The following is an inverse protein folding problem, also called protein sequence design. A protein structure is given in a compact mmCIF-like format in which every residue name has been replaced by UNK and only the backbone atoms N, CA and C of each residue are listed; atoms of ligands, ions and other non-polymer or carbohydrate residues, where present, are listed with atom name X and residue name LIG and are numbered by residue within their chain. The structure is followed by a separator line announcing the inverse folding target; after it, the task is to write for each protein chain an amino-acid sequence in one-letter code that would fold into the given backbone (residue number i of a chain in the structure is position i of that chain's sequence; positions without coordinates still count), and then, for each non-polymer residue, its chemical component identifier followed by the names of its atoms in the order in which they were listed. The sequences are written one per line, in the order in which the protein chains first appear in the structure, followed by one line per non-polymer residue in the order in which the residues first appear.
data_IF_147103717173
#
_entry.id   IF_147103717173
#
_cell.length_a   1.000
_cell.length_b   1.000
_cell.length_c   1.000
_cell.angle_alpha   90.00
_cell.angle_beta   90.00
_cell.angle_gamma   90.00
#
_symmetry.space_group_name_H-M   'P 1'
#
loop_
_entity.id
_entity.type
_entity.pdbx_description
1 polymer ?
#
# COMPACT_ATOMS: atom_id res chain seq x y z
N UNK A 1 -1.48 4.92 -22.93
CA UNK A 1 -1.56 3.47 -22.21
C UNK A 1 -0.52 2.64 -22.98
N UNK A 2 0.60 2.42 -21.72
CA UNK A 2 1.78 1.74 -22.59
C UNK A 2 1.48 0.48 -22.49
N UNK A 3 2.03 -1.00 -23.98
CA UNK A 3 2.00 -2.20 -23.63
C UNK A 3 2.81 -2.87 -23.05
N UNK A 4 3.58 -2.21 -21.92
CA UNK A 4 4.71 -2.92 -21.49
C UNK A 4 4.84 -1.72 -19.72
N UNK A 5 4.64 -2.55 -18.43
CA UNK A 5 4.97 -1.62 -17.90
C UNK A 5 5.90 -0.98 -17.41
N UNK A 6 7.16 -1.36 -17.82
CA UNK A 6 8.54 -0.65 -17.97
C UNK A 6 8.10 0.90 -18.04
N UNK A 7 7.53 0.75 -19.19
CA UNK A 7 7.08 2.53 -19.78
C UNK A 7 6.73 3.76 -19.04
N UNK A 8 5.58 2.82 -18.11
CA UNK A 8 4.84 3.71 -16.87
C UNK A 8 5.49 3.74 -15.74
N UNK A 9 6.46 2.73 -15.50
CA UNK A 9 7.92 3.32 -14.83
C UNK A 9 8.95 4.61 -14.57
N UNK A 10 8.99 4.02 -16.08
CA UNK A 10 10.06 5.20 -16.81
C UNK A 10 9.81 6.91 -16.51
N UNK A 11 8.16 6.79 -17.55
CA UNK A 11 7.41 7.91 -17.12
C UNK A 11 7.50 8.80 -15.94
N UNK A 12 7.21 7.89 -15.19
CA UNK A 12 6.93 8.11 -13.28
C UNK A 12 8.02 8.57 -12.57
N UNK A 13 9.46 7.70 -12.94
CA UNK A 13 10.75 8.37 -12.58
C UNK A 13 11.58 9.86 -14.06
N UNK A 14 10.51 10.24 -14.33
CA UNK A 14 10.63 11.27 -15.18
C UNK A 14 9.85 12.64 -14.93
N UNK A 15 8.86 12.01 -13.91
CA UNK A 15 7.84 12.92 -13.24
C UNK A 15 7.13 13.34 -14.46
N UNK A 16 6.46 12.69 -15.15
CA UNK A 16 5.70 12.95 -16.10
C UNK A 16 4.06 12.00 -16.05
N UNK A 17 4.23 11.16 -14.60
CA UNK A 17 3.06 10.57 -14.79
C UNK A 17 2.89 10.28 -13.10
N UNK A 18 1.98 10.77 -12.08
CA UNK A 18 1.72 11.09 -10.91
C UNK A 18 0.77 8.95 -10.68
N UNK A 19 0.52 8.76 -11.56
CA UNK A 19 -0.29 7.13 -11.26
C UNK A 19 0.10 6.20 -12.23
N UNK A 20 -0.03 4.96 -11.92
CA UNK A 20 0.12 3.80 -12.76
C UNK A 20 -0.82 2.78 -12.63
N UNK A 21 -1.83 1.81 -13.27
CA UNK A 21 -2.40 0.89 -12.51
C UNK A 21 -2.19 -0.25 -13.87
N UNK A 22 -1.37 -1.76 -13.43
CA UNK A 22 -2.06 -2.49 -14.79
C UNK A 22 -2.79 -3.33 -14.37
N UNK A 23 -3.35 -3.51 -15.93
CA UNK A 23 -4.48 -3.99 -16.21
C UNK A 23 -4.92 -5.06 -17.15
N UNK A 24 -3.67 -5.64 -17.72
CA UNK A 24 -3.89 -6.66 -18.70
C UNK A 24 -2.50 -7.10 -18.68
N UNK A 25 -2.44 -8.25 -19.37
CA UNK A 25 -1.20 -8.65 -19.90
C UNK A 25 -1.18 -9.54 -20.91
N UNK A 26 -0.31 -9.87 -21.73
CA UNK A 26 0.09 -10.82 -22.60
C UNK A 26 1.54 -10.96 -22.62
N UNK A 27 1.47 -12.34 -23.46
CA UNK A 27 3.25 -12.71 -24.02
C UNK A 27 3.83 -13.10 -24.97
N UNK A 28 4.61 -13.43 -25.76
CA UNK A 28 5.21 -13.59 -26.80
C UNK A 28 5.14 -14.84 -27.25
N UNK A 29 4.41 -15.94 -28.32
CA UNK A 29 4.10 -16.94 -28.79
C UNK A 29 4.71 -17.02 -29.72
N UNK A 30 4.03 -18.50 -30.63
CA UNK A 30 5.06 -18.72 -31.65
C UNK A 30 3.54 -18.70 -32.71
N UNK A 31 2.90 -17.98 -33.21
CA UNK A 31 1.32 -18.08 -33.75
C UNK A 31 1.17 -18.60 -35.56
N UNK A 32 0.56 -20.04 -35.10
CA UNK A 32 0.43 -20.64 -36.77
C UNK A 32 -0.88 -20.98 -36.92
N UNK A 33 -0.80 -21.06 -38.42
CA UNK A 33 -2.11 -21.40 -39.04
C UNK A 33 -2.66 -22.27 -38.71
N UNK A 34 -4.05 -22.49 -38.73
CA UNK A 34 -4.79 -23.08 -37.79
C UNK A 34 -4.75 -24.25 -38.98
N UNK A 35 -5.16 -25.44 -38.40
CA UNK A 35 -4.73 -27.09 -39.68
C UNK A 35 -3.66 -27.31 -39.91
N UNK A 36 -2.59 -26.37 -39.77
CA UNK A 36 -1.34 -26.71 -40.32
C UNK A 36 -0.57 -28.06 -39.73
N UNK A 37 -1.26 -28.40 -38.86
CA UNK A 37 -0.10 -29.80 -38.19
C UNK A 37 0.99 -29.47 -37.13
N UNK A 38 1.49 -28.20 -37.56
CA UNK A 38 2.66 -27.27 -37.05
C UNK A 38 2.43 -27.47 -35.53
N UNK A 39 3.66 -28.20 -34.86
CA UNK A 39 3.76 -27.68 -33.17
C UNK A 39 5.21 -28.21 -32.74
N UNK A 40 5.79 -26.77 -33.12
CA UNK A 40 7.42 -26.92 -32.47
C UNK A 40 7.07 -27.32 -30.84
N UNK A 41 8.51 -27.67 -30.36
CA UNK A 41 8.37 -27.39 -28.60
C UNK A 41 9.37 -26.73 -28.40
N UNK A 42 10.11 -25.85 -28.79
CA UNK A 42 10.84 -25.40 -28.75
C UNK A 42 11.84 -24.34 -30.02
N UNK A 43 12.83 -23.82 -29.99
CA UNK A 43 13.05 -22.84 -30.48
C UNK A 43 14.06 -23.65 -31.42
N UNK A 44 14.75 -24.54 -31.52
CA UNK A 44 15.35 -25.63 -32.05
C UNK A 44 14.98 -26.41 -33.24
N UNK A 45 13.71 -26.57 -32.95
CA UNK A 45 12.53 -27.67 -33.54
C UNK A 45 11.90 -26.75 -35.03
N UNK A 46 11.59 -25.22 -34.12
CA UNK A 46 11.16 -24.17 -35.33
C UNK A 46 12.39 -24.01 -36.92
N UNK A 47 13.90 -23.98 -35.68
CA UNK A 47 14.73 -23.95 -36.99
C UNK A 47 14.82 -25.15 -37.67
N UNK A 48 14.88 -26.67 -37.42
CA UNK A 48 15.00 -27.54 -37.91
C UNK A 48 13.76 -27.65 -38.28
N UNK A 49 12.70 -27.25 -38.67
CA UNK A 49 11.35 -27.96 -39.75
C UNK A 49 11.69 -26.87 -40.55
N UNK A 50 12.28 -26.10 -40.59
CA UNK A 50 12.68 -25.18 -42.13
C UNK A 50 11.17 -24.24 -42.26
N UNK A 51 10.49 -24.00 -41.35
CA UNK A 51 8.95 -23.21 -41.47
C UNK A 51 9.13 -22.08 -42.02
N UNK A 52 8.60 -21.44 -42.73
CA UNK A 52 8.14 -20.03 -43.38
C UNK A 52 7.93 -19.18 -42.45
N UNK A 53 8.54 -18.34 -41.25
CA UNK A 53 8.54 -17.72 -40.28
C UNK A 53 8.71 -16.27 -40.05
N UNK A 54 7.66 -15.48 -40.20
CA UNK A 54 8.11 -13.86 -39.59
C UNK A 54 8.56 -13.59 -38.34
N UNK A 55 8.69 -12.44 -38.22
CA UNK A 55 9.18 -11.47 -36.72
C UNK A 55 8.53 -10.26 -36.88
N UNK A 56 8.40 -9.76 -35.78
CA UNK A 56 8.04 -7.61 -36.20
C UNK A 56 9.49 -7.36 -36.14
N UNK A 57 9.62 -6.20 -36.54
CA UNK A 57 11.01 -5.35 -36.24
C UNK A 57 11.09 -5.16 -34.94
N UNK A 58 12.37 -5.23 -34.29
CA UNK A 58 12.76 -5.04 -32.98
C UNK A 58 12.91 -3.80 -32.29
N UNK A 59 12.31 -2.51 -32.98
CA UNK A 59 11.56 -1.82 -32.79
C UNK A 59 10.29 -1.53 -32.22
N UNK A 60 9.43 -2.67 -32.85
CA UNK A 60 7.99 -2.80 -32.42
C UNK A 60 8.05 -3.50 -31.45
N UNK A 61 7.22 -2.72 -30.41
CA UNK A 61 7.26 -4.27 -29.16
C UNK A 61 6.89 -5.32 -28.79
N UNK A 62 6.52 -5.95 -29.47
CA UNK A 62 6.66 -7.54 -29.53
C UNK A 62 8.16 -8.15 -30.22
N UNK A 63 8.63 -7.35 -31.45
CA UNK A 63 10.03 -7.84 -32.05
C UNK A 63 10.81 -7.59 -30.75
N UNK A 64 11.17 -6.54 -30.01
CA UNK A 64 11.74 -5.38 -28.77
C UNK A 64 11.80 -6.73 -27.67
N UNK A 65 11.01 -7.55 -27.46
CA UNK A 65 10.29 -8.83 -26.61
C UNK A 65 10.91 -9.83 -26.98
N UNK A 66 10.59 -10.66 -28.37
CA UNK A 66 11.20 -11.39 -29.15
C UNK A 66 12.69 -11.77 -29.07
N UNK A 67 12.84 -10.52 -29.27
CA UNK A 67 14.99 -10.73 -29.75
C UNK A 67 15.14 -10.35 -28.51
N UNK A 68 14.95 -9.74 -26.78
CA UNK A 68 15.82 -9.83 -25.99
C UNK A 68 14.97 -11.51 -25.59
N UNK A 69 14.25 -11.98 -25.70
CA UNK A 69 13.99 -13.16 -25.00
C UNK A 69 14.89 -14.14 -25.93
N UNK A 70 14.88 -14.76 -27.13
CA UNK A 70 16.05 -15.24 -28.11
C UNK A 70 17.28 -15.01 -28.17
N UNK A 71 17.71 -13.88 -27.20
CA UNK A 71 19.36 -13.31 -27.16
C UNK A 71 19.34 -14.39 -25.89
N UNK A 72 18.76 -14.21 -24.92
CA UNK A 72 18.85 -14.84 -23.48
C UNK A 72 19.02 -16.40 -23.59
N UNK A 73 18.02 -16.76 -25.09
CA UNK A 73 18.39 -18.35 -24.84
C UNK A 73 19.28 -19.07 -26.12
N UNK A 74 19.89 -17.52 -26.67
CA UNK A 74 21.48 -17.91 -27.74
C UNK A 74 20.61 -18.46 -28.86
N UNK A 75 19.30 -18.04 -28.93
CA UNK A 75 18.72 -18.65 -30.11
C UNK A 75 18.46 -17.35 -31.60
N UNK A 76 18.24 -15.88 -31.18
CA UNK A 76 18.40 -15.08 -31.42
C UNK A 76 18.66 -14.80 -32.94
N UNK A 77 20.14 -14.80 -33.39
CA UNK A 77 21.47 -15.14 -34.63
C UNK A 77 19.98 -15.94 -35.10
N UNK A 78 20.16 -17.43 -35.25
CA UNK A 78 19.42 -17.93 -36.09
C UNK A 78 18.21 -18.23 -36.48
N UNK A 79 17.08 -17.42 -35.92
CA UNK A 79 15.60 -16.91 -35.64
C UNK A 79 16.10 -15.84 -36.98
N UNK A 80 17.09 -14.52 -36.30
CA UNK A 80 16.44 -13.77 -37.04
C UNK A 80 17.20 -13.86 -39.02
N UNK A 81 18.72 -14.70 -38.82
CA UNK A 81 18.76 -15.12 -40.14
C UNK A 81 17.57 -16.19 -41.19
N UNK A 82 16.90 -17.00 -40.40
CA UNK A 82 16.36 -18.00 -40.69
C UNK A 82 14.78 -17.37 -41.15
N UNK A 83 14.11 -15.62 -40.54
CA UNK A 83 12.90 -15.37 -40.83
C UNK A 83 12.65 -15.32 -42.52
N UNK A 84 11.45 -15.47 -42.77
CA UNK A 84 11.48 -15.07 -44.10
C UNK A 84 11.06 -13.58 -43.89
N UNK A 85 10.39 -12.63 -43.62
CA UNK A 85 10.38 -11.65 -43.36
C UNK A 85 10.32 -11.11 -41.81
N UNK A 86 10.85 -9.22 -42.13
CA UNK A 86 9.99 -8.63 -40.89
C UNK A 86 9.11 -7.54 -40.85
N UNK A 87 8.21 -7.46 -40.27
CA UNK A 87 7.04 -6.91 -39.94
C UNK A 87 7.23 -5.26 -39.58
N UNK A 88 6.66 -3.92 -39.87
CA UNK A 88 6.70 -3.14 -38.59
C UNK A 88 5.45 -3.20 -37.50
N UNK A 89 4.80 -4.21 -37.98
CA UNK A 89 3.56 -4.26 -36.75
C UNK A 89 3.27 -5.17 -36.43
N UNK A 90 2.96 -5.49 -35.08
CA UNK A 90 2.20 -7.36 -34.98
C UNK A 90 0.98 -7.51 -35.78
N UNK A 91 0.05 -6.71 -35.91
CA UNK A 91 -1.20 -6.61 -36.86
C UNK A 91 -0.69 -7.64 -38.31
N UNK A 92 0.21 -6.83 -38.98
CA UNK A 92 0.62 -7.14 -40.13
C UNK A 92 1.58 -8.64 -40.64
N UNK A 93 1.51 -8.54 -38.99
CA UNK A 93 2.92 -10.24 -39.10
C UNK A 93 1.65 -11.33 -38.65
N UNK A 94 0.67 -10.92 -37.86
CA UNK A 94 -0.52 -11.85 -37.62
C UNK A 94 -0.91 -11.88 -38.67
N UNK A 95 -1.69 -11.43 -39.96
CA UNK A 95 -2.28 -11.05 -40.69
C UNK A 95 -1.68 -11.66 -42.06
N UNK A 96 -0.18 -11.49 -42.31
CA UNK A 96 0.65 -12.74 -43.57
C UNK A 96 0.28 -13.45 -42.81
N UNK A 97 0.64 -14.73 -41.59
CA UNK A 97 0.18 -16.20 -41.38
C UNK A 97 -1.42 -15.93 -41.43
N UNK A 98 -2.01 -15.67 -41.50
CA UNK A 98 -3.40 -15.67 -41.66
C UNK A 98 -3.55 -15.87 -43.33
N UNK A 99 -3.59 -15.10 -44.27
CA UNK A 99 -3.71 -14.68 -45.37
C UNK A 99 -2.88 -14.88 -46.34
N UNK A 100 -1.42 -15.38 -46.15
CA UNK A 100 -0.54 -15.79 -47.26
C UNK A 100 -0.63 -16.76 -47.14
N UNK A 101 -0.65 -18.11 -47.83
CA UNK A 101 -0.34 -19.54 -48.00
C UNK A 101 1.29 -19.60 -47.77
N UNK A 102 1.86 -18.79 -47.78
CA UNK A 102 3.41 -19.41 -48.01
C UNK A 102 4.15 -19.37 -46.22
N UNK A 103 3.49 -17.96 -45.70
CA UNK A 103 3.80 -17.85 -44.19
C UNK A 103 2.96 -18.55 -43.15
N UNK A 104 3.98 -19.37 -42.64
CA UNK A 104 3.09 -20.96 -41.72
C UNK A 104 3.16 -19.84 -40.45
N UNK A 105 3.88 -19.18 -39.41
CA UNK A 105 4.06 -18.91 -38.46
C UNK A 105 5.00 -17.17 -37.93
N UNK A 106 3.91 -16.60 -36.75
CA UNK A 106 4.78 -15.63 -36.66
C UNK A 106 4.95 -15.48 -34.99
N UNK A 107 6.24 -14.33 -35.01
CA UNK A 107 6.16 -14.34 -33.43
C UNK A 107 5.66 -13.39 -32.86
N UNK A 108 4.77 -13.33 -32.22
CA UNK A 108 3.47 -12.30 -31.98
C UNK A 108 3.01 -12.60 -30.59
N UNK A 109 2.10 -11.28 -30.32
CA UNK A 109 1.41 -11.43 -28.53
C UNK A 109 0.48 -12.80 -29.09
N UNK A 110 0.78 -13.37 -27.76
CA UNK A 110 -0.73 -14.22 -27.57
C UNK A 110 -2.28 -13.90 -27.64
N UNK A 111 -2.67 -12.97 -27.48
CA UNK A 111 -4.02 -12.11 -27.82
C UNK A 111 -4.03 -11.99 -29.35
N UNK A 112 -2.88 -11.58 -29.81
CA UNK A 112 -2.80 -11.04 -30.95
C UNK A 112 -2.87 -12.36 -32.39
N UNK A 113 -2.45 -13.23 -31.84
CA UNK A 113 -2.42 -14.66 -32.27
C UNK A 113 -4.30 -15.41 -31.94
N UNK A 114 -5.03 -15.15 -30.84
CA UNK A 114 -6.15 -15.60 -30.76
C UNK A 114 -7.33 -14.35 -31.95
N UNK A 115 -7.13 -13.39 -31.78
CA UNK A 115 -7.82 -12.21 -32.28
C UNK A 115 -7.62 -12.23 -33.76
N UNK A 116 -6.42 -13.33 -34.01
CA UNK A 116 -6.40 -13.64 -35.98
C UNK A 116 -6.47 -14.83 -36.14
N UNK A 117 -7.70 -15.49 -35.32
CA UNK A 117 -7.84 -17.31 -35.51
C UNK A 117 -6.64 -18.45 -35.34
N UNK A 118 -5.33 -17.28 -35.22
CA UNK A 118 -4.39 -18.13 -35.28
C UNK A 118 -4.25 -19.32 -34.10
N UNK A 119 -2.99 -20.39 -34.34
CA UNK A 119 -3.24 -21.41 -33.34
C UNK A 119 -1.53 -21.00 -32.31
N UNK A 120 -2.08 -20.38 -31.16
CA UNK A 120 -0.92 -19.99 -30.43
C UNK A 120 0.19 -21.63 -29.84
N UNK A 121 1.41 -21.13 -29.95
CA UNK A 121 2.50 -22.37 -29.59
C UNK A 121 3.44 -21.69 -28.45
N UNK A 122 3.17 -22.51 -27.56
CA UNK A 122 4.22 -21.91 -26.35
C UNK A 122 5.48 -22.37 -26.27
N UNK A 123 6.72 -21.35 -26.29
CA UNK A 123 7.69 -22.13 -26.24
C UNK A 123 8.60 -21.58 -25.32
N UNK A 124 9.62 -22.89 -24.76
CA UNK A 124 9.73 -22.34 -23.40
C UNK A 124 11.10 -21.05 -22.73
N UNK A 125 11.49 -20.74 -25.01
CA UNK A 125 12.57 -19.65 -24.39
C UNK A 125 11.63 -18.68 -24.29
N UNK A 126 10.82 -18.23 -24.49
CA UNK A 126 9.26 -17.50 -24.81
C UNK A 126 8.40 -17.56 -23.03
N UNK A 127 8.64 -18.19 -22.25
CA UNK A 127 7.80 -18.03 -21.35
C UNK A 127 8.11 -16.86 -20.35
N UNK A 128 9.01 -16.85 -19.97
CA UNK A 128 9.40 -15.32 -19.15
C UNK A 128 9.20 -14.16 -20.01
N UNK A 129 8.54 -14.18 -21.74
CA UNK A 129 8.37 -13.16 -22.76
C UNK A 129 7.09 -11.63 -21.56
N UNK A 130 6.40 -12.40 -20.48
CA UNK A 130 5.34 -11.59 -20.05
C UNK A 130 5.72 -10.09 -20.35
N UNK A 131 4.44 -9.28 -20.68
CA UNK A 131 4.16 -8.07 -20.68
C UNK A 131 2.82 -7.30 -19.78
N UNK A 132 3.08 -6.34 -18.92
CA UNK A 132 1.59 -5.84 -18.43
C UNK A 132 1.21 -4.74 -18.87
N UNK A 133 0.25 -4.45 -19.53
CA UNK A 133 -0.33 -3.34 -20.06
C UNK A 133 -1.18 -2.52 -18.85
N UNK A 134 -0.77 -0.94 -18.79
CA UNK A 134 -1.07 -0.84 -17.94
C UNK A 134 -1.07 0.95 -18.23
N UNK A 135 -2.37 2.03 -17.68
CA UNK A 135 -2.53 3.13 -17.86
C UNK A 135 -1.97 3.95 -16.87
N UNK A 136 -1.61 4.60 -17.29
CA UNK A 136 -1.15 5.94 -16.65
C UNK A 136 -1.74 7.42 -16.44
N UNK A 137 -1.57 8.01 -15.44
CA UNK A 137 -2.62 9.25 -15.29
C UNK A 137 -1.02 10.03 -15.00
N UNK A 138 -1.47 11.08 -16.44
CA UNK A 138 -0.35 12.09 -16.29
C UNK A 138 -0.14 13.14 -15.28
N UNK A 139 1.18 13.62 -14.92
CA UNK A 139 1.43 14.37 -13.58
C UNK A 139 0.72 15.91 -13.57
N UNK A 140 0.37 16.08 -14.85
CA UNK A 140 -0.03 17.51 -15.45
C UNK A 140 -1.50 17.53 -15.25
N UNK A 141 -2.25 16.15 -15.96
CA UNK A 141 -3.69 16.35 -15.64
C UNK A 141 -4.64 17.79 -14.98
N UNK A 142 -5.32 18.30 -15.00
CA UNK A 142 -5.88 19.49 -14.66
C UNK A 142 -7.73 18.37 -13.81
N UNK A 143 -7.62 17.32 -13.77
CA UNK A 143 -9.48 16.53 -13.91
C UNK A 143 -8.35 14.37 -13.10
N UNK A 144 -7.38 14.81 -11.69
CA UNK A 144 -7.00 13.63 -11.25
C UNK A 144 -7.80 12.32 -11.20
N UNK A 145 -9.08 13.12 -10.34
CA UNK A 145 -10.45 11.91 -9.80
C UNK A 145 -10.59 11.47 -11.12
N UNK A 146 -11.22 12.27 -11.94
CA UNK A 146 -11.72 11.69 -12.99
C UNK A 146 -10.70 10.80 -13.97
N UNK A 147 -9.88 11.18 -14.30
CA UNK A 147 -8.50 10.09 -14.53
C UNK A 147 -8.61 8.57 -13.65
N UNK A 148 -8.22 8.90 -12.55
CA UNK A 148 -7.67 7.92 -11.51
C UNK A 148 -9.11 6.94 -11.73
N UNK A 149 -10.46 7.95 -11.53
CA UNK A 149 -11.46 6.94 -11.90
C UNK A 149 -11.75 6.13 -13.51
N UNK A 150 -11.52 6.53 -14.33
CA UNK A 150 -11.24 5.71 -15.53
C UNK A 150 -9.95 4.57 -15.74
N UNK A 151 -8.90 5.50 -14.90
CA UNK A 151 -8.16 4.25 -14.66
C UNK A 151 -8.58 2.85 -13.89
N UNK A 152 -9.13 2.92 -12.74
CA UNK A 152 -10.03 2.27 -11.78
C UNK A 152 -11.01 1.15 -12.78
N UNK A 153 -12.04 1.59 -14.00
CA UNK A 153 -12.89 1.30 -15.04
C UNK A 153 -12.04 -0.09 -15.99
N UNK A 154 -10.96 0.83 -16.08
CA UNK A 154 -10.18 0.00 -16.76
C UNK A 154 -9.51 -1.55 -16.27
N UNK A 155 -9.22 -0.93 -14.67
CA UNK A 155 -8.15 -2.67 -14.23
C UNK A 155 -9.50 -3.33 -13.77
N UNK A 156 -10.85 -2.80 -13.27
CA UNK A 156 -11.91 -3.81 -12.16
C UNK A 156 -12.43 -4.43 -13.41
N UNK A 157 -12.32 -5.64 -12.33
CA UNK A 157 -12.71 -7.04 -12.82
C UNK A 157 -13.88 -7.28 -13.72
N UNK A 158 -14.90 -6.55 -13.42
CA UNK A 158 -16.40 -6.78 -14.02
C UNK A 158 -16.45 -5.72 -14.69
N UNK A 159 -15.37 -5.04 -15.01
CA UNK A 159 -15.41 -3.84 -16.29
C UNK A 159 -14.21 -3.81 -17.32
N UNK A 160 -13.42 -3.31 -16.97
CA UNK A 160 -12.38 -3.18 -18.28
C UNK A 160 -11.97 -4.79 -18.46
N UNK A 161 -11.75 -5.01 -17.22
CA UNK A 161 -10.62 -6.55 -17.09
C UNK A 161 -11.74 -7.68 -18.22
N UNK A 162 -13.39 -7.56 -18.30
CA UNK A 162 -14.83 -8.33 -18.45
C UNK A 162 -14.12 -8.06 -20.09
N UNK A 163 -14.40 -7.08 -20.77
CA UNK A 163 -13.53 -6.24 -22.11
C UNK A 163 -12.11 -6.93 -22.00
N UNK A 164 -11.11 -6.80 -21.52
CA UNK A 164 -9.80 -7.20 -22.25
C UNK A 164 -10.30 -8.96 -22.52
N UNK A 165 -10.65 -9.31 -21.24
CA UNK A 165 -10.90 -11.06 -21.94
C UNK A 165 -11.79 -11.47 -23.04
N UNK A 166 -12.51 -10.92 -23.01
CA UNK A 166 -13.22 -10.77 -24.55
C UNK A 166 -12.34 -10.60 -25.90
N UNK A 167 -11.20 -9.55 -25.38
CA UNK A 167 -10.50 -9.59 -27.02
C UNK A 167 -9.21 -10.35 -26.51
N UNK A 168 -9.33 -11.50 -25.73
CA UNK A 168 -8.59 -12.64 -25.75
C UNK A 168 -7.08 -12.22 -24.37
N UNK A 169 -6.65 -10.91 -24.37
CA UNK A 169 -5.65 -10.51 -23.34
C UNK A 169 -6.06 -11.14 -22.18
N UNK A 170 -5.35 -11.37 -21.24
CA UNK A 170 -5.19 -11.61 -19.53
C UNK A 170 -5.18 -10.98 -18.87
N UNK A 171 -6.62 -10.18 -18.25
CA UNK A 171 -6.56 -9.31 -17.20
C UNK A 171 -5.59 -9.99 -16.19
N UNK A 172 -5.34 -8.39 -15.21
CA UNK A 172 -5.21 -8.35 -14.15
C UNK A 172 -5.89 -7.72 -13.18
N UNK A 173 -6.64 -8.72 -12.01
CA UNK A 173 -7.72 -8.20 -11.15
C UNK A 173 -7.60 -6.87 -10.39
N UNK A 174 -7.86 -5.38 -10.89
CA UNK A 174 -7.66 -4.28 -10.32
C UNK A 174 -8.99 -4.58 -9.14
N UNK A 175 -8.96 -3.32 -8.51
CA UNK A 175 -10.29 -3.10 -7.44
C UNK A 175 -11.38 -3.51 -7.64
N UNK A 176 -12.58 -3.94 -6.66
CA UNK A 176 -13.92 -3.98 -7.21
C UNK A 176 -14.56 -2.69 -7.62
N UNK A 177 -15.11 -2.61 -8.98
CA UNK A 177 -16.07 -1.11 -9.32
C UNK A 177 -16.49 -0.48 -8.58
N UNK A 178 -16.59 0.37 -8.33
CA UNK A 178 -17.77 1.31 -7.82
C UNK A 178 -17.34 3.04 -8.16
N UNK A 179 -18.07 3.82 -8.53
CA UNK A 179 -18.18 4.95 -8.74
C UNK A 179 -17.74 5.78 -7.87
N UNK A 180 -17.96 5.47 -6.76
CA UNK A 180 -17.01 6.49 -5.17
C UNK A 180 -16.84 5.42 -4.28
N UNK A 181 -15.59 4.18 -4.96
CA UNK A 181 -14.87 3.78 -3.97
C UNK A 181 -14.92 4.32 -2.07
N UNK A 182 -15.51 3.51 -1.47
CA UNK A 182 -15.38 3.58 0.18
C UNK A 182 -14.37 2.72 0.83
N UNK A 183 -13.80 3.02 1.21
CA UNK A 183 -12.86 2.64 2.64
C UNK A 183 -12.92 3.17 4.05
N UNK A 184 -12.94 2.06 4.53
CA UNK A 184 -13.14 2.18 6.58
C UNK A 184 -11.29 2.42 7.18
N UNK A 185 -10.86 3.22 7.76
CA UNK A 185 -9.93 3.18 8.34
C UNK A 185 -10.46 3.44 9.72
N UNK A 186 -9.61 2.33 10.38
CA UNK A 186 -9.68 2.68 12.18
C UNK A 186 -8.50 3.34 12.32
N UNK A 187 -8.29 4.52 12.93
CA UNK A 187 -7.25 4.92 13.16
C UNK A 187 -7.02 5.26 15.07
N UNK A 188 -5.39 4.85 15.33
CA UNK A 188 -5.31 5.37 16.63
C UNK A 188 -5.46 6.99 17.11
N UNK A 189 -6.25 7.52 17.90
CA UNK A 189 -6.07 8.55 18.09
C UNK A 189 -5.27 10.03 18.31
N UNK A 190 -4.11 9.44 18.72
CA UNK A 190 -2.59 10.03 18.76
C UNK A 190 -2.71 10.47 16.99
N UNK A 191 -2.66 9.75 16.21
CA UNK A 191 -2.21 9.93 14.41
C UNK A 191 -3.24 11.34 13.88
N UNK A 192 -4.52 11.67 14.81
CA UNK A 192 -5.71 11.95 14.21
C UNK A 192 -4.98 13.60 13.11
N UNK A 193 -4.13 14.69 14.05
CA UNK A 193 -4.03 15.59 13.60
C UNK A 193 -2.90 15.13 12.44
N UNK A 194 -1.94 14.42 12.32
CA UNK A 194 -1.05 14.02 11.44
C UNK A 194 -1.40 13.30 10.40
N UNK A 195 -2.49 13.08 10.06
CA UNK A 195 -2.80 11.79 8.82
C UNK A 195 -4.14 13.24 8.43
N UNK A 196 -4.95 13.78 9.02
CA UNK A 196 -6.86 14.00 8.10
C UNK A 196 -6.10 15.23 7.63
N UNK A 197 -5.12 15.77 7.11
CA UNK A 197 -5.34 16.20 6.40
C UNK A 197 -4.41 15.52 4.76
N UNK A 198 -3.89 14.68 4.72
CA UNK A 198 -3.21 13.55 4.01
C UNK A 198 -4.72 12.51 3.53
N UNK A 199 -5.31 12.09 4.09
CA UNK A 199 -6.52 11.75 4.19
C UNK A 199 -7.20 12.58 3.36
N UNK A 200 -7.72 14.23 3.56
CA UNK A 200 -8.46 15.04 2.31
C UNK A 200 -8.08 14.86 1.20
N UNK A 201 -6.68 15.49 1.32
CA UNK A 201 -6.04 15.87 -0.04
C UNK A 201 -6.30 14.72 -1.20
N UNK A 202 -5.57 13.06 -0.26
CA UNK A 202 -5.74 12.14 -1.26
C UNK A 202 -7.38 11.67 -1.34
N UNK A 203 -8.38 11.70 -1.04
CA UNK A 203 -9.81 11.52 -0.95
C UNK A 203 -9.85 12.76 -2.00
N UNK A 204 -9.58 13.88 -2.49
CA UNK A 204 -10.08 14.77 -3.28
C UNK A 204 -9.05 14.51 -4.26
N UNK A 205 -7.95 14.02 -5.03
CA UNK A 205 -6.88 13.71 -5.49
C UNK A 205 -7.80 12.18 -6.33
N UNK A 206 -8.58 11.26 -5.88
CA UNK A 206 -8.56 9.95 -5.99
C UNK A 206 -9.89 10.35 -6.64
N UNK A 207 -10.91 10.82 -5.46
CA UNK A 207 -12.12 10.98 -6.17
C UNK A 207 -13.40 9.93 -4.91
N UNK A 208 -12.70 9.67 -4.05
CA UNK A 208 -13.16 7.82 -3.28
C UNK A 208 -13.29 8.88 -1.84
N UNK A 209 -14.26 7.86 -0.88
CA UNK A 209 -14.60 8.54 0.08
C UNK A 209 -13.67 7.51 1.08
N UNK A 210 -13.28 8.00 2.11
CA UNK A 210 -12.67 8.05 3.21
C UNK A 210 -13.30 7.60 4.58
N UNK A 211 -14.28 6.96 5.15
CA UNK A 211 -14.60 7.12 6.66
C UNK A 211 -13.43 6.54 8.05
N UNK A 212 -13.17 7.50 8.26
CA UNK A 212 -11.92 7.83 9.35
C UNK A 212 -13.05 7.42 10.84
N UNK A 213 -12.94 6.15 11.70
CA UNK A 213 -12.52 5.99 13.20
C UNK A 213 -11.38 6.11 14.35
N UNK A 214 -11.73 7.81 14.42
CA UNK A 214 -10.93 7.97 15.57
C UNK A 214 -10.94 7.12 16.89
N UNK A 215 -10.33 6.49 17.47
CA UNK A 215 -10.27 6.10 19.05
C UNK A 215 -8.93 5.34 19.50
N UNK A 216 -9.40 5.44 20.98
CA UNK A 216 -7.91 4.31 21.42
C UNK A 216 -7.94 2.95 20.62
N UNK A 217 -6.71 2.43 20.74
CA UNK A 217 -6.53 1.16 19.71
C UNK A 217 -7.38 -0.01 20.15
N UNK A 218 -7.38 0.39 22.15
CA UNK A 218 -8.47 -1.03 22.69
C UNK A 218 -9.39 -0.57 22.31
N UNK A 219 -10.20 0.36 22.31
CA UNK A 219 -11.23 0.34 21.87
C UNK A 219 -11.51 0.07 20.70
N UNK A 220 -11.20 0.21 19.08
CA UNK A 220 -10.52 -0.23 18.57
C UNK A 220 -11.07 -1.62 17.53
N UNK A 221 -10.07 -2.67 18.79
CA UNK A 221 -9.57 -3.68 18.71
C UNK A 221 -11.18 -4.47 19.28
N UNK A 222 -11.53 -3.86 20.38
CA UNK A 222 -12.61 -4.50 21.10
C UNK A 222 -13.59 -4.18 20.30
N UNK A 223 -14.39 -3.22 19.32
CA UNK A 223 -15.22 -3.12 18.12
C UNK A 223 -15.19 -4.40 16.94
N UNK A 224 -13.67 -4.20 16.35
CA UNK A 224 -13.31 -5.19 15.96
C UNK A 224 -13.85 -6.50 16.01
N UNK A 225 -13.32 -7.24 17.16
CA UNK A 225 -14.09 -8.49 17.79
C UNK A 225 -15.65 -8.95 17.99
N UNK A 226 -16.04 -7.50 18.10
CA UNK A 226 -17.87 -8.06 18.50
C UNK A 226 -18.42 -7.82 17.25
N UNK A 227 -18.03 -7.41 16.33
CA UNK A 227 -18.61 -7.11 15.10
C UNK A 227 -18.66 -8.14 14.13
N UNK A 228 -18.20 -9.22 14.10
CA UNK A 228 -18.04 -10.31 13.00
C UNK A 228 -17.09 -9.85 11.80
N UNK A 229 -17.19 -10.63 10.99
CA UNK A 229 -15.69 -10.13 9.93
C UNK A 229 -15.87 -8.81 9.09
N UNK A 230 -17.55 -8.30 8.89
CA UNK A 230 -17.68 -7.48 8.53
C UNK A 230 -17.35 -6.25 8.79
N UNK A 231 -17.07 -6.50 10.01
CA UNK A 231 -17.12 -4.89 10.81
C UNK A 231 -15.75 -4.44 10.91
N UNK A 232 -14.57 -5.18 9.83
CA UNK A 232 -13.52 -5.30 9.76
C UNK A 232 -13.29 -3.84 9.35
N UNK A 233 -12.06 -3.14 9.98
CA UNK A 233 -11.81 -1.62 8.54
C UNK A 233 -11.26 -2.16 7.65
N UNK A 234 -10.86 -1.26 6.32
CA UNK A 234 -10.15 -1.81 4.95
C UNK A 234 -8.72 -1.71 5.60
N UNK A 235 -8.55 -0.79 6.61
CA UNK A 235 -7.07 -0.18 6.76
C UNK A 235 -7.22 -0.05 8.58
N UNK A 236 -6.46 -0.39 8.86
CA UNK A 236 -5.79 0.22 10.61
C UNK A 236 -4.59 0.55 10.79
N UNK A 237 -4.79 1.86 11.56
CA UNK A 237 -3.72 2.35 11.92
C UNK A 237 -3.36 2.69 13.60
N UNK A 238 -2.37 2.18 14.26
CA UNK A 238 -2.22 1.90 15.59
C UNK A 238 -1.50 2.97 16.26
N UNK A 239 -1.76 3.19 17.51
CA UNK A 239 -0.86 4.17 18.37
C UNK A 239 -0.05 3.70 18.68
N UNK A 240 -0.08 1.96 18.37
CA UNK A 240 1.51 0.76 19.06
C UNK A 240 1.58 -0.01 18.13
N UNK A 241 2.49 -0.54 17.79
CA UNK A 241 2.54 -2.18 16.75
C UNK A 241 1.88 -3.18 17.79
N UNK A 242 2.12 -3.17 19.07
CA UNK A 242 1.40 -4.21 20.01
C UNK A 242 -0.14 -4.43 19.47
N UNK A 243 -1.00 -3.40 19.03
CA UNK A 243 -2.34 -3.75 18.92
C UNK A 243 -2.40 -4.25 17.58
N UNK A 244 -1.91 -3.61 16.27
CA UNK A 244 -1.80 -4.79 15.22
C UNK A 244 -1.49 -6.28 15.48
N UNK A 245 -0.48 -6.38 16.34
CA UNK A 245 0.14 -7.70 16.82
C UNK A 245 -1.33 -8.73 17.74
N UNK A 246 -1.99 -7.76 18.52
CA UNK A 246 -3.32 -8.55 19.03
C UNK A 246 -4.24 -8.81 18.17
N UNK A 247 -4.87 -7.62 17.30
CA UNK A 247 -5.64 -7.81 15.97
C UNK A 247 -5.17 -8.96 15.06
N UNK A 248 -4.04 -9.41 14.96
CA UNK A 248 -3.64 -10.60 14.22
C UNK A 248 -3.71 -11.47 15.03
N UNK A 249 -3.60 -12.01 16.43
CA UNK A 249 -3.59 -12.84 17.02
C UNK A 249 -4.91 -13.33 17.65
N UNK A 250 -5.93 -12.06 17.99
CA UNK A 250 -7.61 -12.43 18.11
C UNK A 250 -8.35 -13.03 16.77
N UNK A 251 -7.98 -12.19 16.08
CA UNK A 251 -8.93 -12.27 14.89
C UNK A 251 -8.41 -12.94 13.63
N UNK A 252 -7.39 -14.15 13.91
CA UNK A 252 -7.31 -15.30 12.88
C UNK A 252 -6.03 -14.60 11.39
N UNK A 253 -5.21 -13.41 12.00
CA UNK A 253 -4.10 -12.59 11.13
C UNK A 253 -5.01 -11.88 10.06
N UNK A 254 -5.61 -10.82 10.42
CA UNK A 254 -7.09 -10.89 9.48
C UNK A 254 -6.25 -9.58 8.47
N UNK A 255 -5.22 -9.23 8.67
CA UNK A 255 -4.64 -7.81 8.44
C UNK A 255 -3.37 -8.27 7.63
N UNK A 256 -3.03 -7.67 6.06
CA UNK A 256 -1.42 -8.16 5.77
C UNK A 256 -0.62 -7.29 6.21
N UNK A 257 1.03 -7.24 5.85
CA UNK A 257 2.45 -6.82 6.09
C UNK A 257 1.70 -5.26 6.43
N UNK A 258 2.20 -4.87 7.70
CA UNK A 258 2.08 -3.56 7.79
C UNK A 258 3.61 -2.69 7.48
N UNK A 259 2.92 -1.79 7.77
CA UNK A 259 3.98 -0.31 7.37
C UNK A 259 4.34 0.26 9.06
N UNK A 260 5.80 0.50 9.31
CA UNK A 260 5.91 1.19 10.40
C UNK A 260 5.98 2.54 9.52
N UNK A 261 5.10 3.66 10.46
CA UNK A 261 5.00 4.83 9.90
C UNK A 261 5.72 5.96 11.03
N UNK A 262 5.92 5.70 12.22
CA UNK A 262 6.20 6.87 12.95
C UNK A 262 6.34 6.22 14.18
N UNK A 263 7.07 6.87 15.40
CA UNK A 263 7.18 6.96 16.87
C UNK A 263 6.80 8.18 17.35
N UNK A 264 6.48 7.91 18.61
CA UNK A 264 6.33 8.58 19.94
C UNK A 264 6.45 8.25 21.51
N UNK A 265 7.08 9.37 21.94
CA UNK A 265 7.73 8.95 23.71
C UNK A 265 6.26 9.54 24.52
N UNK A 266 6.14 8.08 25.33
CA UNK A 266 5.22 8.91 26.63
C UNK A 266 6.24 9.16 27.55
N UNK A 267 5.62 10.82 28.09
CA UNK A 267 6.50 11.59 28.70
C UNK A 267 5.50 11.86 30.09
N UNK A 268 5.98 12.32 30.89
CA UNK A 268 5.04 12.60 32.51
C UNK A 268 4.97 14.52 32.04
N UNK A 269 3.96 14.69 31.70
CA UNK A 269 3.85 16.41 31.61
C UNK A 269 3.54 16.83 32.98
N UNK A 270 4.00 17.51 33.90
CA UNK A 270 4.39 18.59 34.90
C UNK A 270 4.14 20.34 34.69
N UNK A 271 3.38 20.48 35.66
CA UNK A 271 3.15 22.24 35.58
C UNK A 271 5.03 22.77 35.39
N UNK A 272 5.28 24.06 34.95
CA UNK A 272 6.74 24.82 34.63
C UNK A 272 7.04 24.84 35.90
N UNK A 273 8.51 24.41 36.00
CA UNK A 273 9.74 24.09 36.72
C UNK A 273 9.48 23.12 37.54
N UNK A 274 8.61 21.98 37.35
CA UNK A 274 8.20 20.62 38.00
C UNK A 274 8.14 21.11 39.77
N UNK A 275 7.30 21.94 39.73
CA UNK A 275 7.03 22.30 41.80
C UNK A 275 6.98 20.93 42.67
N UNK A 276 6.76 19.54 42.07
CA UNK A 276 6.61 18.35 42.73
C UNK A 276 7.79 17.82 42.75
N UNK A 277 8.44 18.05 41.89
CA UNK A 277 10.33 17.63 42.00
C UNK A 277 9.72 15.53 41.37
N UNK A 278 8.81 15.66 39.91
CA UNK A 278 9.16 14.25 39.84
C UNK A 278 10.19 14.33 38.60
N UNK A 279 10.74 13.45 38.98
CA UNK A 279 11.68 13.02 37.78
C UNK A 279 12.09 11.63 37.21
N UNK A 280 11.09 10.91 37.82
CA UNK A 280 11.02 9.32 37.19
C UNK A 280 9.37 8.84 37.77
N UNK A 281 9.08 7.68 37.10
CA UNK A 281 8.14 6.65 37.73
C UNK A 281 7.76 6.51 39.01
N UNK A 282 8.68 6.43 39.85
CA UNK A 282 9.05 5.62 41.16
C UNK A 282 8.17 7.49 42.43
N UNK A 283 9.18 8.43 41.63
CA UNK A 283 8.36 9.60 41.84
C UNK A 283 6.47 9.65 41.61
N UNK A 284 5.62 8.94 41.20
CA UNK A 284 4.78 8.82 41.02
C UNK A 284 4.21 8.55 42.26
N UNK A 285 4.95 7.43 42.86
CA UNK A 285 3.96 7.42 44.54
C UNK A 285 4.29 8.04 45.85
N UNK A 286 4.81 9.43 45.37
CA UNK A 286 4.97 9.79 46.49
C UNK A 286 3.20 10.61 47.17
N UNK A 287 3.30 10.42 48.55
CA UNK A 287 2.53 10.71 48.94
C UNK A 287 1.17 12.14 48.42
N UNK A 288 0.02 11.87 48.35
CA UNK A 288 -0.80 13.16 47.55
C UNK A 288 -0.76 13.40 46.50
N UNK A 289 0.18 12.99 45.62
CA UNK A 289 0.02 13.63 44.11
C UNK A 289 -0.84 13.14 43.66
N UNK A 290 -1.55 13.78 42.63
CA UNK A 290 -2.48 13.84 41.99
C UNK A 290 -2.18 13.30 40.37
N UNK A 291 -1.87 12.18 39.92
CA UNK A 291 -2.05 11.50 38.92
C UNK A 291 -2.73 11.38 38.03
N UNK A 292 -3.15 11.76 36.69
CA UNK A 292 -3.90 11.59 35.43
C UNK A 292 -3.08 10.60 34.94
N UNK A 293 -4.07 9.49 34.57
CA UNK A 293 -3.48 8.56 33.45
C UNK A 293 -4.61 8.31 32.40
N UNK A 294 -4.76 7.84 31.29
CA UNK A 294 -5.58 7.17 30.62
C UNK A 294 -6.23 6.16 30.73
N UNK A 295 -7.48 5.19 30.82
CA UNK A 295 -8.09 4.06 30.71
C UNK A 295 -6.61 3.09 30.19
N UNK A 296 -6.39 1.93 30.53
CA UNK A 296 -5.75 0.89 30.23
C UNK A 296 -6.21 -0.55 29.14
N UNK A 297 -7.41 -0.37 29.86
CA UNK A 297 -8.26 -1.07 28.17
C UNK A 297 -8.57 -0.66 27.47
N UNK A 298 -9.07 0.61 27.39
CA UNK A 298 -9.38 1.63 26.41
C UNK A 298 -8.67 2.21 25.51
N UNK A 299 -7.33 2.22 26.04
CA UNK A 299 -6.31 3.29 25.52
C UNK A 299 -5.13 2.69 25.55
N UNK A 300 -4.14 2.77 24.15
CA UNK A 300 -2.80 1.84 24.59
C UNK A 300 -1.82 3.16 25.12
N UNK A 301 -1.86 4.34 25.20
CA UNK A 301 -1.19 5.22 26.05
C UNK A 301 -1.34 4.81 27.39
N UNK A 302 -2.41 4.24 28.17
CA UNK A 302 -2.77 3.55 29.40
C UNK A 302 -2.39 2.31 29.43
N UNK A 303 -2.32 1.52 28.58
CA UNK A 303 -1.83 0.41 28.93
C UNK A 303 -0.21 0.51 28.77
N UNK A 304 0.42 1.47 28.43
CA UNK A 304 1.87 1.16 28.57
C UNK A 304 1.92 1.82 29.62
N UNK A 305 1.01 2.53 29.92
CA UNK A 305 1.90 4.07 30.98
C UNK A 305 1.58 3.20 32.17
N UNK A 306 0.36 2.34 32.66
CA UNK A 306 0.60 1.31 33.73
C UNK A 306 1.46 0.34 33.86
N UNK A 307 1.71 -0.10 32.48
CA UNK A 307 3.36 -1.33 32.23
C UNK A 307 3.94 -0.95 32.81
N UNK A 308 4.63 0.43 32.66
CA UNK A 308 5.72 1.25 32.80
C UNK A 308 5.52 1.47 34.10
N UNK A 309 4.68 1.79 34.91
CA UNK A 309 4.35 1.76 36.39
C UNK A 309 4.80 0.83 37.12
N UNK A 310 4.41 -0.62 37.17
CA UNK A 310 4.20 -1.87 37.23
C UNK A 310 5.45 -1.93 37.35
N UNK A 311 6.77 -2.02 35.81
CA UNK A 311 8.14 -1.81 36.07
C UNK A 311 9.03 -1.78 37.05
N UNK A 312 8.44 -0.47 37.57
CA UNK A 312 8.85 0.33 38.88
C UNK A 312 8.78 -0.65 39.99
N UNK A 313 7.71 -2.02 40.25
CA UNK A 313 7.58 -2.35 41.46
C UNK A 313 6.32 -1.85 42.32
N UNK A 314 6.37 -0.55 41.99
CA UNK A 314 5.73 0.36 42.95
C UNK A 314 4.68 0.64 42.81
N UNK A 315 3.66 -0.30 41.77
CA UNK A 315 2.20 0.08 40.97
C UNK A 315 0.91 0.13 41.89
N UNK A 316 1.43 -0.38 43.33
CA UNK A 316 -0.15 -0.21 44.11
C UNK A 316 0.42 0.84 45.08
N UNK A 317 1.45 1.75 45.34
CA UNK A 317 1.61 3.13 45.62
C UNK A 317 1.08 4.13 44.81
N UNK A 318 1.77 3.86 43.36
CA UNK A 318 1.25 4.71 42.08
C UNK A 318 -0.40 4.75 41.92
N UNK A 319 -0.98 3.57 42.10
CA UNK A 319 -2.09 3.16 41.56
C UNK A 319 -3.10 4.01 42.88
N UNK A 320 -2.51 4.24 44.25
CA UNK A 320 -3.53 5.06 45.00
C UNK A 320 -3.96 6.77 45.08
N UNK A 321 -2.34 6.68 43.94
CA UNK A 321 -2.28 8.49 43.74
C UNK A 321 -3.00 8.82 41.95
N UNK A 322 -3.80 7.67 41.32
CA UNK A 322 -4.48 8.10 40.33
C UNK A 322 -5.80 8.30 40.30
N UNK A 323 -5.87 9.75 40.68
CA UNK A 323 -6.76 10.34 40.71
C UNK A 323 -7.81 10.48 39.79
N UNK A 324 -7.58 10.34 38.29
CA UNK A 324 -8.47 10.51 37.04
C UNK A 324 -7.23 8.92 36.11
N UNK A 325 -8.84 8.69 35.23
CA UNK A 325 -8.53 8.07 34.46
C UNK A 325 -9.32 8.71 32.94
N UNK A 326 -8.72 9.03 31.91
CA UNK A 326 -9.35 9.38 30.90
C UNK A 326 -9.60 8.69 29.84
N UNK A 327 -10.35 8.86 28.81
CA UNK A 327 -10.78 7.80 27.45
C UNK A 327 -8.97 8.35 26.41
N UNK A 328 -9.02 9.70 26.76
CA UNK A 328 -7.84 10.22 25.78
C UNK A 328 -7.01 10.97 26.82
N UNK A 329 -5.75 11.14 25.74
CA UNK A 329 -4.41 12.26 26.36
C UNK A 329 -4.67 13.73 26.41
N UNK A 330 -5.59 13.62 25.28
CA UNK A 330 -6.13 15.56 24.99
C UNK A 330 -7.02 15.51 26.39
N UNK A 331 -7.94 14.91 26.63
CA UNK A 331 -8.86 15.09 28.56
C UNK A 331 -7.98 15.53 29.04
N UNK A 332 -6.56 14.72 29.42
CA UNK A 332 -5.66 14.89 30.11
C UNK A 332 -5.23 16.13 29.84
N UNK A 333 -4.27 16.38 29.21
CA UNK A 333 -4.13 17.98 28.89
C UNK A 333 -4.51 19.21 29.17
N UNK A 334 -6.11 19.01 28.72
CA UNK A 334 -6.87 19.91 29.36
C UNK A 334 -7.32 20.19 30.54
N UNK A 335 -7.22 18.98 31.68
CA UNK A 335 -7.40 19.09 32.90
C UNK A 335 -6.56 19.83 33.60
N UNK A 336 -5.16 19.24 33.03
CA UNK A 336 -3.94 20.01 33.30
C UNK A 336 -3.84 21.62 32.99
N UNK A 337 -4.42 21.88 31.69
CA UNK A 337 -4.31 23.86 31.43
C UNK A 337 -5.69 24.26 32.23
N UNK A 338 -6.36 23.97 32.81
CA UNK A 338 -7.39 23.93 33.41
C UNK A 338 -7.37 24.01 34.76
N UNK A 339 -5.74 23.20 35.14
CA UNK A 339 -5.39 23.52 36.35
C UNK A 339 -6.20 23.07 37.99
N UNK A 340 -5.36 23.01 38.86
CA UNK A 340 -5.66 22.83 40.29
C UNK A 340 -6.15 21.44 40.65
N UNK A 341 -6.56 20.42 39.28
CA UNK A 341 -6.66 19.21 39.62
C UNK A 341 -5.46 17.41 39.74
N UNK A 342 -5.02 17.83 38.88
CA UNK A 342 -3.73 17.44 38.48
C UNK A 342 -2.55 17.62 38.81
N UNK A 343 -1.56 17.21 38.78
CA UNK A 343 0.15 17.46 39.55
C UNK A 343 0.88 17.11 38.27
N UNK A 344 0.31 15.78 37.42
CA UNK A 344 1.75 15.24 36.39
C UNK A 344 0.10 14.32 35.72
N UNK A 345 0.74 14.47 34.62
CA UNK A 345 -0.08 13.49 33.71
C UNK A 345 1.11 13.05 32.58
N UNK A 346 0.44 10.88 32.45
CA UNK A 346 1.23 10.68 31.07
C UNK A 346 0.45 10.28 30.04
N UNK A 347 1.23 10.96 28.88
CA UNK A 347 0.69 11.73 27.57
C UNK A 347 2.13 11.20 26.92
N UNK A 348 1.60 11.24 25.56
CA UNK A 348 2.89 11.16 24.29
C UNK A 348 3.02 13.18 24.14
N UNK A 349 4.46 12.86 24.03
CA UNK A 349 5.30 13.85 23.52
C UNK A 349 4.63 14.64 21.97
N UNK A 350 4.19 14.25 21.53
CA UNK A 350 3.74 14.72 20.38
C UNK A 350 2.86 15.59 20.93
N UNK A 351 1.72 15.45 21.57
CA UNK A 351 0.28 15.53 21.84
C UNK A 351 0.92 17.42 22.34
N UNK A 352 2.40 17.36 23.33
CA UNK A 352 2.00 18.39 24.21
C UNK A 352 3.30 19.69 23.61
N UNK A 353 3.86 19.61 22.30
CA UNK A 353 5.07 20.36 21.69
C UNK A 353 4.08 21.80 21.88
N UNK A 354 3.22 22.11 21.77
CA UNK A 354 2.55 23.46 21.66
C UNK A 354 2.15 23.93 23.34
N UNK A 355 2.76 23.80 24.51
CA UNK A 355 2.41 23.73 25.54
C UNK A 355 4.10 23.63 26.34
N UNK A 356 5.15 24.13 26.04
CA UNK A 356 6.16 24.59 26.82
C UNK A 356 6.58 25.45 27.47
N UNK A 357 5.70 26.22 27.08
CA UNK A 357 5.70 27.74 28.31
C UNK A 357 5.16 27.83 29.03
N UNK A 358 3.92 26.67 29.20
CA UNK A 358 3.28 26.69 30.68
C UNK A 358 3.79 24.99 31.50
N UNK A 359 4.27 24.19 30.93
CA UNK A 359 4.28 23.23 31.12
C UNK A 359 5.74 22.61 30.78
N UNK A 360 6.48 21.47 31.83
CA UNK A 360 7.83 20.66 31.21
C UNK A 360 7.31 19.58 30.95
N UNK A 361 7.88 18.77 30.33
CA UNK A 361 8.35 17.30 30.18
C UNK A 361 9.06 16.39 30.69
N UNK A 362 8.85 15.50 31.85
CA UNK A 362 9.90 14.62 32.29
C UNK A 362 9.76 13.62 30.92
N UNK A 363 11.14 13.21 30.60
CA UNK A 363 11.00 11.92 29.74
C UNK A 363 11.19 11.51 30.57
N UNK A 364 10.55 9.68 30.19
CA UNK A 364 10.82 8.30 30.83
C UNK A 364 11.97 7.78 29.66
N UNK A 365 12.67 7.28 30.35
CA UNK A 365 13.95 6.51 29.62
C UNK A 365 13.58 4.82 29.31
N UNK A 366 12.31 4.48 29.79
CA UNK A 366 12.59 2.91 29.31
C UNK A 366 12.07 2.60 28.14
N UNK A 367 12.96 1.57 27.31
CA UNK A 367 12.48 1.05 25.58
C UNK A 367 10.72 1.36 25.46
N UNK A 368 9.84 0.68 26.35
CA UNK A 368 8.68 0.56 26.69
C UNK A 368 7.53 1.99 26.50
N UNK A 369 8.42 3.18 26.70
CA UNK A 369 7.69 3.97 26.93
C UNK A 369 7.63 4.89 24.87
N UNK A 370 8.29 3.97 24.20
CA UNK A 370 8.16 4.67 22.85
C UNK A 370 7.34 3.77 22.55
N UNK A 371 5.99 4.42 21.79
CA UNK A 371 4.99 4.38 21.15
C UNK A 371 5.29 4.13 19.46
N UNK A 372 5.35 2.87 18.45
CA UNK A 372 5.69 3.21 16.94
C UNK A 372 4.52 2.70 16.59
N UNK A 373 4.06 3.66 15.39
CA UNK A 373 2.71 3.17 15.42
C UNK A 373 3.17 2.93 13.94
N UNK A 374 2.29 1.52 13.40
CA UNK A 374 2.13 1.09 12.13
C UNK A 374 1.00 1.13 11.40
N UNK A 375 0.36 0.92 9.96
CA UNK A 375 -0.67 0.80 9.61
C UNK A 375 -0.37 -0.45 8.60
N UNK A 376 -1.95 -1.26 8.44
CA UNK A 376 -1.82 -2.53 7.37
C UNK A 376 -3.09 -2.76 7.23
N UNK A 377 -3.39 -3.31 5.74
CA UNK A 377 -4.91 -3.41 4.94
C UNK A 377 -5.06 -4.57 5.77
N UNK A 378 -6.66 -4.75 5.31
CA UNK A 378 -7.09 -6.28 6.12
C UNK A 378 -6.83 -7.01 4.01
N UNK A 379 -6.67 -8.35 4.28
CA UNK A 379 -6.25 -9.20 3.26
C UNK A 379 -7.84 -9.28 1.99
N UNK A 380 -8.56 -9.35 2.81
CA UNK A 380 -10.19 -9.57 2.39
C UNK A 380 -10.79 -7.97 1.86
N UNK A 381 -10.33 -6.98 2.04
CA UNK A 381 -10.91 -6.05 1.29
C UNK A 381 -11.25 -5.65 -0.28
N UNK A 382 -12.40 -5.18 -0.20
CA UNK A 382 -12.77 -5.27 -1.93
C UNK A 382 -11.84 -4.21 -2.66
N UNK A 383 -11.04 -3.19 -2.27
CA UNK A 383 -10.21 -2.34 -2.32
C UNK A 383 -8.53 -2.29 -2.12
N UNK A 384 -7.88 -3.45 -2.07
CA UNK A 384 -6.47 -3.62 -1.85
C UNK A 384 -5.53 -2.82 -3.16
N UNK A 385 -5.65 -2.03 -4.23
CA UNK A 385 -5.17 -1.39 -4.61
C UNK A 385 -5.22 0.15 -3.98
N UNK A 386 -6.50 0.29 -3.79
CA UNK A 386 -7.36 1.92 -3.53
C UNK A 386 -6.29 1.70 -1.75
N UNK A 387 -5.92 0.83 -0.89
CA UNK A 387 -5.63 1.05 0.31
C UNK A 387 -4.24 0.63 0.46
N UNK A 388 -3.50 -0.11 -0.78
CA UNK A 388 -2.31 0.10 -0.68
C UNK A 388 -1.65 1.41 -1.16
N UNK A 389 -2.27 2.45 -1.74
CA UNK A 389 -1.86 3.57 -2.24
C UNK A 389 -2.12 5.23 -1.10
N UNK A 390 -2.96 4.83 -0.45
CA UNK A 390 -3.44 5.37 0.81
C UNK A 390 -2.09 4.89 2.48
N UNK A 391 -2.00 3.89 2.18
CA UNK A 391 -0.82 3.26 3.16
C UNK A 391 0.50 4.19 2.38
N UNK A 392 1.00 4.43 0.62
CA UNK A 392 2.13 4.73 0.44
C UNK A 392 1.90 6.08 0.75
N UNK A 393 0.35 7.06 0.96
CA UNK A 393 0.53 7.95 0.98
C UNK A 393 0.94 8.73 2.17
N UNK A 394 0.37 7.91 3.46
CA UNK A 394 0.83 8.26 4.71
C UNK A 394 1.75 8.29 4.95
N UNK A 395 2.87 7.09 4.23
CA UNK A 395 4.14 6.64 4.37
C UNK A 395 4.77 7.72 3.61
N UNK A 396 4.38 8.83 3.11
CA UNK A 396 4.96 9.51 1.68
C UNK A 396 5.91 10.74 2.49
N UNK A 397 6.76 11.20 1.55
CA UNK A 397 8.02 12.37 2.22
C UNK A 397 7.25 13.78 2.47
N UNK A 398 5.66 14.00 2.07
CA UNK A 398 4.90 14.84 2.39
C UNK A 398 4.14 14.39 3.75
N UNK A 399 3.66 13.13 3.84
CA UNK A 399 3.67 13.07 5.63
C UNK A 399 4.00 12.89 6.35
N UNK A 400 5.11 12.58 6.29
CA UNK A 400 6.98 12.85 7.02
C UNK A 400 6.76 13.90 7.55
N UNK A 401 6.90 15.41 6.51
CA UNK A 401 6.84 16.36 7.34
C UNK A 401 5.96 17.15 8.39
N UNK A 402 4.21 16.38 7.93
CA UNK A 402 3.32 16.77 8.96
C UNK A 402 3.50 16.15 10.16
N UNK A 403 4.15 14.54 10.23
CA UNK A 403 4.40 13.95 11.37
C UNK A 403 5.29 15.01 12.41
N UNK A 404 6.62 14.85 11.60
CA UNK A 404 7.52 15.41 12.37
C UNK A 404 7.51 16.92 12.63
N UNK A 405 6.53 17.82 12.21
CA UNK A 405 6.18 19.34 12.25
C UNK A 405 4.97 19.03 14.11
N UNK A 406 4.37 17.57 14.11
CA UNK A 406 3.49 17.48 14.98
C UNK A 406 4.41 16.67 16.21
N UNK A 407 6.18 16.70 16.28
CA UNK A 407 6.84 16.34 17.20
C UNK A 407 7.24 15.04 17.57
N UNK A 408 6.29 13.68 16.05
CA UNK A 408 6.44 12.81 16.01
C UNK A 408 7.93 12.41 14.67
N UNK A 409 8.74 10.78 15.94
CA UNK A 409 9.67 10.68 15.22
C UNK A 409 9.37 9.58 13.85
N UNK A 410 10.14 10.03 12.79
CA UNK A 410 9.96 9.16 11.50
C UNK A 410 10.30 7.65 11.54
N UNK A 411 9.53 7.10 11.12
CA UNK A 411 9.91 5.42 11.17
C UNK A 411 9.38 4.51 10.12
N UNK A 412 9.08 5.33 8.55
CA UNK A 412 8.80 4.54 7.74
C UNK A 412 10.11 4.69 6.84
N UNK A 413 10.68 3.39 6.67
CA UNK A 413 11.71 3.52 5.75
C UNK A 413 11.27 3.71 4.41
N UNK A 414 12.09 4.56 3.75
CA UNK A 414 11.54 5.31 2.47
C UNK A 414 11.94 3.78 1.59
N UNK A 415 10.61 4.26 0.76
CA UNK A 415 10.56 3.14 -0.72
C UNK A 415 10.91 4.39 -1.03
#
# INVERSE_FOLDING_TARGET
VPADYVYAERARADGLTAESLKVATWKVVLGTKPGSGLAPVNCDDVLGQKLSFVICDPLAGVGKKTKKMLERSGHWAAVDAAKAASFPTVTEAALAVKENAGTQAAFVWDSVARQFGLRVVELPELAASKADISVAVTATTGRPALALKFARYLAAPTRGGAVFARHHYVPIPGDEWADAPRLRVDCGGVNREAVEKTIREFQQREGVEIDVVYAGCGTLVGKMQAGKPKALPDIFMTCDASYLDMAQAKMNHPFGPDLKVSSTRIVMLVAKGNPQGIRSLAGLAKRGLRVGTTDPKASTLGALSHELCRETGLFDAIELNIDMMADTAHTLIQTMEAGGKLDVVLVYEANIQHLKDRFDAVPLQPRRALAVQNIAARKTTRYPQLAKRLMERLTSQTSRRRFEQLGFSWEANGQ
#
